data_IF_872283213331
#
_entry.id   IF_872283213331
#
_cell.length_a   1.000
_cell.length_b   1.000
_cell.length_c   1.000
_cell.angle_alpha   90.00
_cell.angle_beta   90.00
_cell.angle_gamma   90.00
#
_symmetry.space_group_name_H-M   'P 1'
#
loop_
_entity.id
_entity.type
_entity.pdbx_description
1 polymer ?
#
# COMPACT_ATOMS: atom_id res chain seq x y z
N UNK A 1 37.24 -0.35 -5.04
CA UNK A 1 36.35 0.85 -4.72
C UNK A 1 35.83 1.33 -5.70
N UNK A 2 34.27 1.11 -6.17
CA UNK A 2 33.52 1.84 -6.71
C UNK A 2 32.62 2.03 -6.02
N UNK A 3 32.13 3.35 -6.03
CA UNK A 3 31.00 4.08 -5.05
C UNK A 3 29.92 4.04 -6.16
N UNK A 4 28.85 3.39 -5.20
CA UNK A 4 27.44 3.51 -5.17
C UNK A 4 27.42 4.45 -5.88
N UNK A 5 26.57 5.00 -6.98
CA UNK A 5 25.75 6.40 -7.13
C UNK A 5 25.22 6.74 -5.80
N UNK A 6 24.81 8.02 -5.06
CA UNK A 6 24.26 8.36 -4.52
C UNK A 6 22.39 8.59 -5.12
N UNK A 7 21.48 7.72 -4.97
CA UNK A 7 20.56 7.43 -5.49
C UNK A 7 19.72 8.55 -4.30
N UNK A 8 19.67 9.58 -4.09
CA UNK A 8 18.85 10.69 -3.39
C UNK A 8 17.05 10.72 -4.22
N UNK A 9 16.50 9.63 -3.45
CA UNK A 9 15.30 9.41 -3.59
C UNK A 9 14.84 10.74 -2.68
N UNK A 10 14.43 11.38 -3.48
CA UNK A 10 13.49 12.81 -3.18
C UNK A 10 12.11 12.20 -2.93
N UNK A 11 11.63 12.50 -1.91
CA UNK A 11 10.59 12.29 -1.18
C UNK A 11 9.58 13.16 -1.38
N UNK A 12 8.93 12.95 -2.25
CA UNK A 12 7.68 14.33 -2.88
C UNK A 12 6.57 13.66 -1.81
N UNK A 13 6.85 14.56 -0.91
CA UNK A 13 5.69 14.94 0.12
C UNK A 13 4.25 15.18 -0.23
N UNK A 14 3.41 14.80 -0.68
CA UNK A 14 1.70 15.19 -1.22
C UNK A 14 1.02 15.08 -0.16
N UNK A 15 0.22 16.32 0.31
CA UNK A 15 -0.68 16.06 1.35
C UNK A 15 -2.03 15.57 0.78
N UNK A 16 -1.63 15.12 -0.04
CA UNK A 16 -3.45 14.29 -1.05
C UNK A 16 -4.19 15.42 -0.83
N UNK A 17 -4.18 16.67 -1.11
CA UNK A 17 -5.08 18.12 -1.82
C UNK A 17 -5.68 17.26 -2.87
N UNK A 18 -5.49 16.70 -3.78
CA UNK A 18 -5.88 15.64 -5.15
C UNK A 18 -6.47 14.50 -4.94
N UNK A 19 -6.68 13.80 -4.39
CA UNK A 19 -7.43 12.53 -4.28
C UNK A 19 -8.83 12.49 -3.97
N UNK A 20 -8.96 11.99 -5.07
CA UNK A 20 -10.97 12.08 -5.42
C UNK A 20 -11.52 11.22 -4.13
N UNK A 21 -12.56 11.67 -3.54
CA UNK A 21 -13.57 11.95 -3.03
C UNK A 21 -13.48 9.89 -2.53
N UNK A 22 -13.93 9.17 -3.35
CA UNK A 22 -14.27 7.91 -3.26
C UNK A 22 -12.75 7.00 -3.04
N UNK A 23 -11.58 7.83 -3.52
CA UNK A 23 -10.56 7.07 -2.79
C UNK A 23 -10.19 7.88 -1.88
N UNK A 24 -10.87 8.39 -0.36
CA UNK A 24 -10.29 8.61 0.31
C UNK A 24 -10.68 7.80 1.54
N UNK A 25 -9.76 7.50 2.49
CA UNK A 25 -9.41 6.39 3.48
C UNK A 25 -8.41 5.70 3.89
N UNK A 26 -7.65 6.13 2.77
CA UNK A 26 -6.24 6.02 3.55
C UNK A 26 -5.52 4.76 3.42
N UNK A 27 -4.15 3.92 3.04
CA UNK A 27 -3.50 3.41 3.04
C UNK A 27 -2.77 2.53 3.74
N UNK A 28 -2.73 1.93 4.82
CA UNK A 28 -2.18 1.75 5.68
C UNK A 28 -0.90 0.83 6.10
N UNK A 29 0.12 1.48 6.58
CA UNK A 29 1.88 1.12 6.58
C UNK A 29 1.85 -0.43 6.92
N UNK A 30 2.19 -1.46 6.27
CA UNK A 30 2.22 -2.62 6.83
C UNK A 30 1.29 -3.68 6.50
N UNK A 31 -0.32 -3.11 5.90
CA UNK A 31 -1.14 -4.23 5.51
C UNK A 31 -0.89 -4.51 3.93
N UNK A 32 -1.23 -5.40 3.68
CA UNK A 32 -1.55 -6.15 2.62
C UNK A 32 -2.54 -5.97 2.05
N UNK A 33 -2.76 -5.34 0.73
CA UNK A 33 -3.79 -5.48 -0.06
C UNK A 33 -3.75 -6.76 -0.71
N UNK A 34 -5.02 -7.16 -1.29
CA UNK A 34 -5.66 -8.13 -2.13
C UNK A 34 -6.73 -7.57 -3.10
N UNK A 35 -6.58 -8.37 -4.17
CA UNK A 35 -7.62 -8.18 -5.28
C UNK A 35 -7.82 -10.07 -5.64
N UNK A 36 -8.90 -10.36 -5.48
CA UNK A 36 -9.42 -11.30 -5.04
C UNK A 36 -9.62 -12.21 -7.21
N UNK A 37 -9.88 -11.13 -7.84
CA UNK A 37 -10.47 -11.26 -9.08
C UNK A 37 -8.90 -11.32 -9.94
N UNK A 38 -8.36 -10.20 -9.69
CA UNK A 38 -7.06 -10.65 -10.48
C UNK A 38 -5.84 -11.74 -9.86
N UNK A 39 -6.02 -11.63 -8.76
CA UNK A 39 -5.14 -12.50 -7.97
C UNK A 39 -3.85 -11.89 -7.15
N UNK A 40 -4.21 -10.35 -7.28
CA UNK A 40 -2.92 -9.21 -7.04
C UNK A 40 -2.67 -9.24 -5.32
N UNK A 41 -1.62 -9.28 -5.14
CA UNK A 41 -1.23 -9.19 -3.78
C UNK A 41 -0.25 -8.31 -3.32
N UNK A 42 -0.27 -7.04 -2.66
CA UNK A 42 0.51 -5.68 -2.31
C UNK A 42 0.70 -5.05 -0.93
N UNK A 43 1.96 -5.08 -0.74
CA UNK A 43 2.47 -4.43 0.52
C UNK A 43 2.42 -3.20 0.28
N UNK A 44 1.65 -2.23 1.23
CA UNK A 44 2.01 -0.97 2.01
C UNK A 44 3.31 -0.45 2.75
N UNK A 45 3.94 0.26 2.17
CA UNK A 45 5.36 0.21 2.47
C UNK A 45 5.62 1.89 2.92
N UNK A 46 4.07 3.08 2.69
CA UNK A 46 4.53 4.20 2.99
C UNK A 46 3.09 4.41 3.06
N UNK A 47 2.58 4.81 4.80
CA UNK A 47 1.14 5.53 4.89
C UNK A 47 0.63 6.72 4.09
N UNK A 48 -0.74 6.79 3.55
CA UNK A 48 -1.27 8.08 2.48
C UNK A 48 -2.98 7.86 2.75
N UNK A 49 -3.48 9.16 2.72
CA UNK A 49 -5.19 9.42 2.97
C UNK A 49 -5.23 8.56 1.82
N UNK A 50 -5.09 8.22 0.55
CA UNK A 50 -5.50 7.54 -0.70
C UNK A 50 -5.51 6.12 -0.19
N UNK A 51 -6.50 5.34 -0.86
CA UNK A 51 -6.94 3.98 -0.67
C UNK A 51 -6.25 3.38 -1.77
N UNK A 52 -5.79 2.27 -1.66
CA UNK A 52 -5.09 1.30 -2.88
C UNK A 52 -6.27 0.40 -3.52
N UNK A 53 -6.17 0.84 -4.94
CA UNK A 53 -7.36 0.61 -5.93
C UNK A 53 -6.66 0.01 -7.58
N UNK A 54 -7.81 -0.94 -7.86
CA UNK A 54 -7.21 -1.52 -9.15
C UNK A 54 -8.22 -1.75 -9.96
N UNK A 55 -8.19 -0.64 -11.36
CA UNK A 55 -8.69 -0.45 -12.17
C UNK A 55 -10.24 -0.03 -11.56
N UNK A 56 -9.88 1.23 -10.73
CA UNK A 56 -11.31 1.75 -9.95
C UNK A 56 -11.83 1.36 -8.59
N UNK A 57 -11.51 -0.26 -8.81
CA UNK A 57 -12.09 -1.12 -7.48
C UNK A 57 -10.74 -0.93 -6.38
N UNK A 58 -11.36 -0.54 -5.09
CA UNK A 58 -10.98 -0.27 -3.87
C UNK A 58 -10.60 -1.60 -3.73
N UNK A 59 -8.67 -2.06 -3.16
CA UNK A 59 -8.34 -2.89 -2.66
C UNK A 59 -9.25 -3.65 -0.93
N UNK A 60 -8.56 -4.84 -1.19
CA UNK A 60 -9.38 -5.32 0.24
C UNK A 60 -7.93 -5.41 1.46
N UNK A 61 -8.18 -5.34 2.88
CA UNK A 61 -6.77 -5.77 3.23
C UNK A 61 -7.37 -7.07 3.44
N UNK A 62 -6.22 -7.61 3.22
CA UNK A 62 -5.59 -9.16 3.43
C UNK A 62 -6.31 -9.28 4.70
N UNK A 63 -6.62 -9.92 5.63
CA UNK A 63 -6.31 -10.25 6.96
C UNK A 63 -5.19 -11.31 7.24
N UNK A 64 -4.85 -11.76 7.90
CA UNK A 64 -3.53 -12.75 8.26
C UNK A 64 -4.68 -14.24 8.96
N UNK A 65 -4.90 -15.00 8.14
CA UNK A 65 -5.06 -16.04 9.26
C UNK A 65 -4.64 -16.30 10.22
N UNK A 66 -4.97 -16.46 11.14
CA UNK A 66 -4.40 -16.42 12.83
C UNK A 66 -3.56 -17.87 12.39
N UNK A 67 -2.58 -18.35 12.80
CA UNK A 67 -1.89 -19.53 12.63
C UNK A 67 -2.52 -20.31 13.94
N UNK A 68 -2.85 -21.33 13.83
CA UNK A 68 -3.08 -22.11 15.14
C UNK A 68 -1.85 -21.74 16.13
N UNK A 69 -1.67 -21.01 17.50
CA UNK A 69 -0.63 -21.85 17.83
C UNK A 69 -0.11 -22.93 18.37
N UNK A 70 1.18 -22.90 18.18
CA UNK A 70 1.75 -24.21 18.77
C UNK A 70 1.94 -24.29 19.37
N UNK A 71 1.28 -25.68 20.43
CA UNK A 71 1.44 -25.99 21.61
C UNK A 71 2.20 -27.27 21.34
#
# INVERSE_FOLDING_TARGET
>A
MRRRRDVRWQESHRDGSGIDAEHIGGALLGKRYVDEASGLEVLCTKAGQGRLALDGAVLEIKAAKPLPSSD
#
